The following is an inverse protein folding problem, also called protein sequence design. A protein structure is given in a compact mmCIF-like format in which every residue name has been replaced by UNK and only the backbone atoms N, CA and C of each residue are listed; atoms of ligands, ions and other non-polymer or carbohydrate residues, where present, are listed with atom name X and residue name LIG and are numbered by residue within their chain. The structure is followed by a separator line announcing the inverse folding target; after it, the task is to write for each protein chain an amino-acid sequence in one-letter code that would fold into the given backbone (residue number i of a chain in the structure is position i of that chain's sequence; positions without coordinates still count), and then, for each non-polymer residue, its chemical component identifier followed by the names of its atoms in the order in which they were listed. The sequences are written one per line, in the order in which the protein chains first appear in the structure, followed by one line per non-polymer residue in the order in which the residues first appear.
data_IF_455261663907
#
_entry.id   IF_455261663907
#
_cell.length_a   1.000
_cell.length_b   1.000
_cell.length_c   1.000
_cell.angle_alpha   90.00
_cell.angle_beta   90.00
_cell.angle_gamma   90.00
#
_symmetry.space_group_name_H-M   'P 1'
#
loop_
_entity.id
_entity.type
_entity.pdbx_description
1 polymer ?
#
# COMPACT_ATOMS: atom_id res chain seq x y z
N UNK A 1 -32.00 -38.18 56.31
CA UNK A 1 -32.13 -38.43 55.24
C UNK A 1 -32.45 -36.86 54.52
N UNK A 2 -31.35 -36.37 54.03
CA UNK A 2 -31.11 -36.11 52.66
C UNK A 2 -31.94 -34.31 52.61
N UNK A 3 -31.38 -33.22 52.98
CA UNK A 3 -31.43 -32.34 51.86
C UNK A 3 -30.46 -31.75 51.33
N UNK A 4 -30.08 -31.45 49.72
CA UNK A 4 -29.36 -31.60 48.97
C UNK A 4 -29.43 -30.77 47.87
N UNK A 5 -29.28 -29.03 48.08
CA UNK A 5 -28.17 -28.70 47.07
C UNK A 5 -28.45 -28.75 45.40
N UNK A 6 -29.10 -27.57 45.27
CA UNK A 6 -29.90 -27.51 43.59
C UNK A 6 -30.11 -25.55 43.66
N UNK A 7 -29.48 -25.21 43.94
CA UNK A 7 -29.63 -23.55 43.75
C UNK A 7 -27.90 -22.66 43.14
N UNK A 8 -27.38 -23.65 42.44
CA UNK A 8 -26.18 -22.55 42.72
C UNK A 8 -25.28 -23.09 40.86
N UNK A 9 -25.81 -23.26 39.90
CA UNK A 9 -25.35 -23.72 38.82
C UNK A 9 -25.63 -22.50 37.83
N UNK A 10 -26.74 -21.65 37.60
CA UNK A 10 -27.28 -21.06 36.55
C UNK A 10 -26.21 -19.55 36.26
N UNK A 11 -25.19 -19.22 37.02
CA UNK A 11 -24.57 -17.76 36.77
C UNK A 11 -23.16 -17.63 36.43
N UNK A 12 -22.72 -18.84 36.21
CA UNK A 12 -21.71 -19.28 35.83
C UNK A 12 -21.19 -19.23 34.22
N UNK A 13 -21.86 -18.82 33.10
CA UNK A 13 -22.03 -19.17 31.78
C UNK A 13 -22.02 -17.60 31.24
N UNK A 14 -22.00 -16.45 31.82
CA UNK A 14 -22.33 -15.36 30.84
C UNK A 14 -21.03 -13.96 30.94
N UNK A 15 -19.27 -14.65 31.36
CA UNK A 15 -18.37 -13.81 31.44
C UNK A 15 -17.14 -14.07 29.93
N UNK A 16 -17.71 -14.61 29.04
CA UNK A 16 -16.60 -15.10 28.02
C UNK A 16 -17.46 -14.30 26.69
N UNK A 17 -17.57 -13.64 26.41
CA UNK A 17 -17.86 -12.79 25.08
C UNK A 17 -16.89 -11.74 25.42
N UNK A 18 -15.08 -11.66 26.17
CA UNK A 18 -14.58 -10.85 25.29
C UNK A 18 -14.51 -10.42 24.19
N UNK A 19 -15.30 -9.93 23.34
CA UNK A 19 -15.04 -9.29 21.76
C UNK A 19 -13.87 -8.99 21.23
N UNK A 20 -13.80 -10.00 20.16
CA UNK A 20 -12.83 -9.56 18.84
C UNK A 20 -13.39 -8.45 18.41
N UNK A 21 -13.14 -7.20 19.61
CA UNK A 21 -13.13 -5.50 18.48
C UNK A 21 -11.87 -6.23 17.98
N UNK A 22 -12.17 -5.19 16.80
CA UNK A 22 -11.04 -4.83 15.74
C UNK A 22 -10.37 -3.64 16.22
N UNK A 23 -9.04 -4.19 16.58
CA UNK A 23 -8.19 -2.88 16.65
C UNK A 23 -8.32 -1.70 16.74
N UNK A 24 -8.63 -0.37 17.78
CA UNK A 24 -9.54 0.96 17.12
C UNK A 24 -8.88 1.21 18.17
N UNK A 25 -8.43 2.98 17.09
CA UNK A 25 -7.79 4.29 18.40
C UNK A 25 -9.02 4.80 18.00
N UNK A 26 -9.49 5.72 19.86
CA UNK A 26 -10.14 6.83 19.44
C UNK A 26 -10.09 8.05 20.47
N UNK A 27 -10.86 9.19 20.48
CA UNK A 27 -10.31 10.18 21.32
C UNK A 27 -9.02 10.78 21.39
N UNK A 28 -8.71 10.94 20.03
CA UNK A 28 -7.30 11.88 20.28
C UNK A 28 -7.61 12.88 20.52
N UNK A 29 -6.82 14.15 21.46
CA UNK A 29 -6.99 14.90 22.35
C UNK A 29 -5.54 15.16 22.02
N UNK A 30 -5.07 16.54 21.84
CA UNK A 30 -3.47 17.26 23.02
C UNK A 30 -3.87 18.57 23.34
N UNK A 31 -2.96 18.61 24.25
CA UNK A 31 -2.64 19.80 24.69
C UNK A 31 -1.75 20.71 24.97
N UNK A 32 -0.90 21.69 24.69
CA UNK A 32 -0.05 22.03 24.49
C UNK A 32 0.36 22.49 26.40
N UNK A 33 1.54 21.84 27.09
CA UNK A 33 1.70 22.63 28.32
C UNK A 33 2.96 23.46 28.06
N UNK A 34 2.20 24.67 28.47
CA UNK A 34 3.37 26.11 27.89
C UNK A 34 4.23 26.23 29.05
N UNK A 35 4.36 25.82 30.12
CA UNK A 35 5.23 25.68 31.48
C UNK A 35 6.27 25.00 31.10
N UNK A 36 6.17 23.59 30.30
CA UNK A 36 6.88 22.46 30.44
C UNK A 36 7.68 22.00 28.59
N UNK A 37 6.71 23.34 28.05
CA UNK A 37 6.88 22.98 26.51
C UNK A 37 6.81 21.73 26.49
N UNK A 38 5.58 20.99 26.83
CA UNK A 38 5.69 19.63 26.67
C UNK A 38 4.23 19.26 25.50
N UNK A 39 3.95 18.46 24.72
CA UNK A 39 2.73 18.55 24.15
C UNK A 39 2.22 16.71 24.70
N UNK A 40 0.89 16.93 25.65
CA UNK A 40 0.52 16.02 26.04
C UNK A 40 -0.93 15.74 25.13
N UNK A 41 -0.57 14.35 24.81
CA UNK A 41 -1.64 13.29 23.31
C UNK A 41 -2.50 12.41 23.97
N UNK A 42 -3.42 12.82 24.50
CA UNK A 42 -4.55 11.35 25.36
C UNK A 42 -5.25 11.34 24.26
N UNK A 43 -5.31 9.26 23.74
CA UNK A 43 -5.90 9.05 23.29
C UNK A 43 -6.90 7.38 24.03
N UNK A 44 -7.70 7.39 23.83
CA UNK A 44 -8.18 5.41 23.98
C UNK A 44 -7.68 5.30 22.82
N UNK A 45 -7.44 3.48 23.36
CA UNK A 45 -7.12 2.68 22.81
C UNK A 45 -7.68 0.87 22.92
N UNK A 46 -8.21 0.42 21.94
CA UNK A 46 -9.17 -0.79 22.12
C UNK A 46 -8.57 -1.89 21.29
N UNK A 47 -8.60 -2.90 21.55
CA UNK A 47 -8.22 -4.40 20.97
C UNK A 47 -6.58 -4.88 20.28
N UNK A 48 -5.87 -3.81 21.10
CA UNK A 48 -4.60 -4.05 20.65
C UNK A 48 -4.22 -5.14 21.47
N UNK A 49 -3.02 -5.86 20.83
CA UNK A 49 -1.98 -6.63 21.19
C UNK A 49 -0.51 -6.81 21.34
N UNK A 50 -0.18 -7.10 22.01
CA UNK A 50 1.06 -6.93 22.74
C UNK A 50 2.66 -7.02 21.28
N UNK A 51 2.05 -7.17 20.65
CA UNK A 51 3.29 -7.09 19.38
C UNK A 51 2.89 -5.83 18.59
N UNK A 52 1.66 -5.58 18.91
CA UNK A 52 0.98 -4.13 17.98
C UNK A 52 1.72 -3.08 18.28
N UNK A 53 1.79 -2.19 17.43
CA UNK A 53 2.53 -0.86 18.06
C UNK A 53 1.19 0.29 17.58
N UNK A 54 2.11 1.51 18.39
CA UNK A 54 1.65 2.90 18.31
C UNK A 54 2.45 3.82 17.78
N UNK A 55 1.97 4.88 16.61
CA UNK A 55 3.19 5.55 16.28
C UNK A 55 2.37 7.40 16.37
N UNK A 56 3.03 8.02 16.25
CA UNK A 56 2.95 9.52 16.59
C UNK A 56 2.63 10.09 15.16
N UNK A 57 1.83 10.49 14.35
CA UNK A 57 2.65 11.70 13.31
C UNK A 57 1.91 12.78 13.77
N UNK A 58 2.70 14.01 13.30
CA UNK A 58 2.23 15.17 13.25
C UNK A 58 2.94 16.25 12.16
N UNK A 59 1.79 16.72 11.73
CA UNK A 59 1.62 17.65 10.96
C UNK A 59 1.53 19.36 10.77
N UNK A 60 2.69 19.95 10.60
CA UNK A 60 2.65 21.58 10.60
C UNK A 60 1.85 22.23 9.49
N UNK A 61 0.88 22.82 9.93
CA UNK A 61 0.22 23.57 8.46
C UNK A 61 1.37 24.55 7.68
N UNK A 62 2.59 24.78 7.74
CA UNK A 62 3.53 25.23 7.13
C UNK A 62 4.77 24.70 6.92
N UNK A 63 5.27 23.75 7.97
CA UNK A 63 6.50 23.00 7.84
C UNK A 63 6.20 21.55 7.27
N UNK A 64 4.66 21.20 7.48
CA UNK A 64 4.91 20.63 6.95
C UNK A 64 4.53 19.16 7.49
N UNK A 65 4.99 17.71 7.37
CA UNK A 65 5.30 16.53 8.26
C UNK A 65 6.43 16.67 9.12
N UNK A 66 6.25 16.44 10.20
CA UNK A 66 7.07 16.94 11.54
C UNK A 66 7.31 15.33 12.17
N UNK A 67 8.79 14.93 12.10
CA UNK A 67 9.09 13.81 12.90
C UNK A 67 9.18 13.96 14.35
N UNK A 68 8.68 13.50 15.32
CA UNK A 68 8.49 13.63 16.41
C UNK A 68 9.54 12.54 17.11
N UNK A 69 10.49 12.64 17.26
CA UNK A 69 11.79 11.62 18.20
C UNK A 69 11.66 11.81 19.69
N UNK A 70 11.43 12.56 20.43
CA UNK A 70 11.22 12.75 21.95
C UNK A 70 9.87 12.30 22.16
N UNK A 71 9.34 11.33 21.89
CA UNK A 71 8.11 11.02 22.68
C UNK A 71 8.22 9.66 23.88
N UNK A 72 7.41 10.07 24.85
CA UNK A 72 7.69 9.09 26.04
C UNK A 72 6.26 8.95 26.66
N UNK A 73 5.61 7.66 27.39
CA UNK A 73 4.71 7.56 27.85
C UNK A 73 4.09 5.94 26.49
N UNK A 74 2.76 6.39 27.05
CA UNK A 74 1.99 4.83 26.10
C UNK A 74 2.07 5.29 24.81
N UNK A 75 3.36 4.72 23.94
CA UNK A 75 4.08 4.69 22.97
C UNK A 75 4.98 3.76 22.24
N UNK A 76 4.69 3.17 21.57
CA UNK A 76 5.88 2.15 20.46
C UNK A 76 5.09 0.80 21.30
N UNK A 77 5.70 -0.31 21.17
CA UNK A 77 5.28 -1.62 21.12
C UNK A 77 4.50 -2.07 22.69
N UNK A 78 3.84 -3.01 22.67
CA UNK A 78 3.33 -3.39 24.25
C UNK A 78 1.93 -2.47 24.91
N UNK A 79 1.97 -1.61 24.39
CA UNK A 79 1.03 -0.32 24.69
C UNK A 79 -0.61 -1.52 25.54
N UNK A 80 -0.85 -0.69 26.53
CA UNK A 80 -1.96 -1.92 27.19
C UNK A 80 -3.12 -1.06 26.73
N UNK A 81 -4.35 -1.79 25.96
CA UNK A 81 -5.48 -1.57 26.02
C UNK A 81 -6.09 -0.58 26.82
N UNK A 82 -7.18 0.32 26.93
CA UNK A 82 -7.62 0.78 27.81
C UNK A 82 -7.93 2.79 27.25
N UNK A 83 -8.52 3.45 28.07
CA UNK A 83 -9.07 5.10 27.73
C UNK A 83 -8.14 5.85 28.66
N UNK A 84 -7.82 6.97 27.85
CA UNK A 84 -7.03 7.96 28.89
C UNK A 84 -5.54 7.62 28.31
N UNK A 85 -4.61 7.13 27.56
CA UNK A 85 -3.88 6.71 27.00
C UNK A 85 -2.53 7.76 26.98
N UNK A 86 -1.84 8.03 27.66
CA UNK A 86 -1.18 9.64 27.49
C UNK A 86 0.35 9.65 26.65
N UNK A 87 0.66 10.31 25.39
CA UNK A 87 1.86 10.39 24.73
C UNK A 87 2.01 11.86 25.34
N UNK A 88 3.89 11.94 25.37
CA UNK A 88 4.40 12.91 26.03
C UNK A 88 5.38 13.13 24.85
N UNK A 89 5.22 14.69 24.04
CA UNK A 89 6.46 14.98 23.56
C UNK A 89 6.97 16.11 23.66
N UNK A 90 8.68 15.54 23.92
CA UNK A 90 9.42 17.16 24.39
C UNK A 90 9.78 17.71 23.06
N UNK A 91 9.15 18.68 22.89
CA UNK A 91 9.60 19.38 21.31
C UNK A 91 10.54 20.27 21.64
N UNK A 92 11.10 20.66 22.52
CA UNK A 92 12.52 21.08 22.60
C UNK A 92 13.62 20.76 22.93
N UNK A 93 13.74 19.06 23.62
CA UNK A 93 14.40 18.22 22.81
C UNK A 93 14.47 17.51 21.81
N UNK A 94 13.53 17.98 20.96
CA UNK A 94 13.76 17.33 19.20
C UNK A 94 14.44 18.59 18.36
N UNK A 95 14.71 19.99 19.31
CA UNK A 95 15.39 21.24 18.46
C UNK A 95 14.32 21.67 17.92
N UNK A 96 12.92 21.31 18.14
CA UNK A 96 12.01 22.28 17.15
C UNK A 96 11.25 23.45 18.12
N UNK A 97 10.85 24.52 17.23
CA UNK A 97 10.61 25.63 17.53
C UNK A 97 8.61 25.57 16.79
N UNK A 98 7.33 25.25 17.93
CA UNK A 98 6.21 25.07 17.19
C UNK A 98 5.57 26.62 17.26
N UNK A 99 5.43 27.69 16.43
CA UNK A 99 4.95 28.60 16.42
C UNK A 99 3.97 28.76 14.96
N UNK A 100 3.51 27.93 14.99
CA UNK A 100 2.02 27.24 14.19
C UNK A 100 1.30 26.45 14.84
N UNK A 101 -0.12 26.36 13.74
CA UNK A 101 -1.01 25.52 14.27
C UNK A 101 -0.98 24.20 13.60
N UNK A 102 -1.15 23.12 14.12
CA UNK A 102 -0.25 21.78 14.41
C UNK A 102 -1.37 20.50 14.22
N UNK A 103 -1.04 19.68 13.62
CA UNK A 103 -2.61 18.43 13.30
C UNK A 103 -1.85 17.35 13.71
N UNK A 104 -2.36 16.47 15.17
CA UNK A 104 -1.49 14.81 15.48
C UNK A 104 -2.33 14.40 15.16
N UNK A 105 -2.09 13.36 14.78
CA UNK A 105 -2.54 11.75 14.55
C UNK A 105 -1.85 10.99 15.06
N UNK A 106 -2.73 9.85 15.81
CA UNK A 106 -1.66 8.69 16.30
C UNK A 106 -2.41 7.61 15.47
N UNK A 107 -1.70 6.63 15.51
CA UNK A 107 -1.60 5.21 14.60
C UNK A 107 -1.49 4.11 15.14
N UNK A 108 -2.17 3.22 14.38
CA UNK A 108 -1.91 1.42 15.16
C UNK A 108 -1.68 0.89 14.06
N UNK A 109 -0.15 0.13 13.70
CA UNK A 109 0.28 -1.01 13.37
C UNK A 109 0.71 -1.89 13.81
N UNK A 110 -0.48 -3.05 12.80
CA UNK A 110 -0.65 -4.64 13.64
C UNK A 110 0.54 -5.25 13.53
N UNK A 111 1.07 -6.11 14.21
CA UNK A 111 1.75 -7.07 14.11
C UNK A 111 1.93 -7.64 12.99
N UNK A 112 0.71 -8.42 12.64
CA UNK A 112 0.63 -9.57 11.76
C UNK A 112 0.89 -8.77 9.94
N UNK A 113 0.35 -7.40 10.00
CA UNK A 113 0.67 -6.83 8.71
C UNK A 113 2.62 -6.73 8.64
N UNK A 114 3.16 -7.08 9.10
CA UNK A 114 4.50 -7.17 9.21
C UNK A 114 4.84 -8.84 8.99
N UNK A 115 4.03 -9.63 9.79
CA UNK A 115 4.62 -10.99 9.66
C UNK A 115 4.21 -11.45 8.50
N UNK A 116 2.91 -10.63 7.57
CA UNK A 116 2.34 -11.12 6.12
C UNK A 116 3.49 -10.06 5.09
N UNK A 117 4.03 -8.98 5.46
CA UNK A 117 5.08 -8.81 4.40
C UNK A 117 6.20 -8.98 4.43
N UNK A 118 6.96 -9.96 5.40
CA UNK A 118 8.28 -10.68 5.60
C UNK A 118 8.02 -12.12 5.47
N UNK A 119 6.83 -12.65 5.44
CA UNK A 119 7.01 -14.10 4.91
C UNK A 119 7.09 -14.25 3.34
N UNK A 120 7.01 -13.23 2.44
CA UNK A 120 7.25 -13.54 0.99
C UNK A 120 8.35 -13.22 0.18
N UNK A 121 9.74 -13.16 1.34
CA UNK A 121 10.74 -12.90 0.80
C UNK A 121 11.59 -13.98 0.76
N UNK A 122 11.55 -15.19 1.29
CA UNK A 122 12.23 -16.68 1.93
C UNK A 122 12.08 -17.85 1.07
N UNK A 123 10.42 -17.56 0.40
CA UNK A 123 10.05 -18.38 -0.86
C UNK A 123 10.79 -18.02 -2.03
N UNK A 124 11.17 -18.58 -3.08
CA UNK A 124 11.86 -18.12 -4.15
C UNK A 124 10.41 -18.72 -4.96
N UNK A 125 9.97 -17.51 -5.11
CA UNK A 125 8.33 -17.88 -5.87
C UNK A 125 8.28 -19.25 -6.68
N UNK A 126 7.54 -20.31 -6.48
CA UNK A 126 7.93 -21.58 -6.78
C UNK A 126 7.57 -21.46 -7.91
N UNK A 127 8.76 -21.59 -8.90
CA UNK A 127 8.48 -21.69 -10.49
C UNK A 127 7.26 -21.66 -11.28
N UNK A 128 6.63 -20.70 -10.87
CA UNK A 128 5.02 -21.03 -11.61
C UNK A 128 5.25 -21.95 -12.52
N UNK A 129 4.95 -23.68 -12.39
CA UNK A 129 4.90 -24.12 -13.81
C UNK A 129 3.77 -23.64 -13.83
N UNK A 130 3.66 -22.33 -15.06
CA UNK A 130 2.42 -22.63 -15.88
C UNK A 130 2.17 -23.38 -16.50
N UNK A 131 1.52 -24.34 -16.07
CA UNK A 131 0.31 -25.30 -16.73
C UNK A 131 0.06 -24.54 -17.51
N UNK A 132 0.60 -24.59 -19.13
CA UNK A 132 -0.34 -23.70 -20.55
C UNK A 132 -1.46 -24.42 -20.20
N UNK A 133 -2.71 -24.65 -19.81
CA UNK A 133 -3.92 -24.67 -19.52
C UNK A 133 -3.96 -23.77 -21.08
N UNK A 134 -3.43 -24.62 -22.16
CA UNK A 134 -3.82 -24.77 -23.37
C UNK A 134 -5.74 -24.58 -23.80
N UNK A 135 -6.38 -23.69 -22.83
CA UNK A 135 -7.72 -23.48 -23.11
C UNK A 135 -7.16 -22.41 -23.94
N UNK A 136 -7.10 -22.61 -25.33
CA UNK A 136 -6.95 -22.16 -26.42
C UNK A 136 -8.00 -20.86 -26.54
N UNK A 137 -7.66 -19.91 -26.37
CA UNK A 137 -8.67 -18.42 -26.57
C UNK A 137 -8.11 -19.19 -27.95
N UNK A 138 -9.55 -19.52 -29.20
CA UNK A 138 -9.79 -19.86 -30.40
C UNK A 138 -9.12 -18.44 -30.77
N UNK A 139 -8.54 -19.34 -31.55
CA UNK A 139 -7.40 -17.75 -32.36
C UNK A 139 -8.10 -16.89 -33.63
N UNK A 140 -9.16 -17.71 -33.84
CA UNK A 140 -10.09 -16.62 -34.68
C UNK A 140 -10.71 -15.65 -34.18
N UNK A 141 -10.93 -15.48 -32.76
CA UNK A 141 -11.43 -13.96 -31.83
C UNK A 141 -10.60 -13.01 -32.44
N UNK A 142 -9.51 -13.58 -32.68
CA UNK A 142 -8.32 -11.99 -32.10
C UNK A 142 -7.69 -11.54 -33.52
N UNK A 143 -8.17 -12.30 -34.63
CA UNK A 143 -7.62 -12.21 -36.14
C UNK A 143 -8.72 -11.13 -36.78
N UNK A 144 -10.01 -11.09 -36.49
CA UNK A 144 -11.31 -10.36 -37.02
C UNK A 144 -11.08 -8.65 -36.53
N UNK A 145 -10.39 -8.34 -35.40
CA UNK A 145 -9.74 -6.67 -35.31
C UNK A 145 -8.55 -6.54 -35.82
N UNK A 146 -8.59 -5.54 -36.67
CA UNK A 146 -6.60 -5.59 -37.48
C UNK A 146 -5.66 -5.73 -36.14
N UNK A 147 -4.68 -6.12 -37.27
CA UNK A 147 -3.16 -6.72 -36.18
C UNK A 147 -2.63 -5.43 -35.63
N UNK A 148 -3.02 -4.02 -35.62
CA UNK A 148 -2.46 -3.10 -34.48
C UNK A 148 -3.57 -2.96 -33.14
N UNK A 149 -4.89 -3.25 -33.05
CA UNK A 149 -5.68 -3.56 -32.38
C UNK A 149 -5.68 -4.20 -31.37
N UNK A 150 -4.77 -5.94 -31.77
CA UNK A 150 -4.45 -6.96 -31.17
C UNK A 150 -3.07 -6.86 -30.38
N UNK A 151 -2.13 -6.01 -31.34
CA UNK A 151 -0.60 -5.64 -30.55
C UNK A 151 -0.94 -4.73 -29.97
N UNK A 152 -1.71 -3.16 -30.09
CA UNK A 152 -1.99 -2.46 -29.12
C UNK A 152 -2.67 -2.71 -28.24
N UNK A 153 -3.44 -3.73 -27.62
CA UNK A 153 -4.08 -4.51 -26.81
C UNK A 153 -2.83 -5.03 -25.87
N UNK A 154 -2.19 -6.11 -26.45
CA UNK A 154 -1.04 -6.77 -25.72
C UNK A 154 -0.19 -5.60 -25.13
N UNK A 155 0.02 -4.70 -26.02
CA UNK A 155 1.33 -3.88 -25.53
C UNK A 155 0.42 -3.11 -24.34
N UNK A 156 -0.49 -2.71 -23.99
CA UNK A 156 -1.26 -1.98 -22.94
C UNK A 156 -1.51 -3.39 -21.84
N UNK A 157 -1.96 -4.75 -21.82
CA UNK A 157 -1.93 -5.41 -20.64
C UNK A 157 -0.21 -5.98 -20.52
N UNK A 158 0.77 -5.52 -21.24
CA UNK A 158 2.08 -5.68 -20.68
C UNK A 158 2.46 -4.58 -19.65
N UNK A 159 2.13 -3.94 -20.19
CA UNK A 159 2.71 -2.39 -19.50
C UNK A 159 2.10 -2.39 -18.29
N UNK A 160 0.92 -2.53 -17.82
CA UNK A 160 -0.15 -2.45 -16.85
C UNK A 160 0.47 -3.71 -15.39
N UNK A 161 1.32 -4.61 -16.24
CA UNK A 161 2.00 -5.68 -15.76
C UNK A 161 3.07 -5.45 -14.95
N UNK A 162 3.80 -4.26 -16.09
CA UNK A 162 5.18 -3.65 -15.67
C UNK A 162 5.12 -2.60 -14.79
N UNK A 163 3.88 -1.58 -14.53
CA UNK A 163 3.33 -1.22 -13.70
C UNK A 163 3.49 -1.74 -12.81
N UNK A 164 3.13 -2.90 -12.67
CA UNK A 164 3.10 -3.85 -10.90
C UNK A 164 4.33 -3.79 -10.40
N UNK A 165 4.93 -4.34 -11.46
CA UNK A 165 6.45 -4.88 -11.01
C UNK A 165 7.15 -3.67 -10.58
N UNK A 166 7.10 -2.00 -11.08
CA UNK A 166 7.84 -1.02 -10.71
C UNK A 166 7.51 -0.44 -9.43
N UNK A 167 6.26 -0.57 -8.84
CA UNK A 167 5.95 -0.23 -8.01
C UNK A 167 5.73 -0.89 -6.79
N UNK A 168 5.97 -2.50 -6.63
CA UNK A 168 6.76 -3.81 -5.85
C UNK A 168 8.49 -3.20 -6.01
N UNK A 169 8.89 -2.51 -6.88
CA UNK A 169 10.54 -2.61 -6.80
C UNK A 169 10.48 -0.80 -6.00
N UNK A 170 9.72 -0.67 -6.38
CA UNK A 170 10.16 1.10 -5.57
C UNK A 170 10.06 1.10 -3.96
N UNK A 171 8.91 0.04 -3.83
CA UNK A 171 8.16 -0.38 -2.31
C UNK A 171 9.84 -1.11 -1.65
N UNK A 172 10.12 -1.84 -2.08
CA UNK A 172 11.26 -2.79 -1.70
C UNK A 172 12.35 -1.53 -1.38
N UNK A 173 12.58 -0.47 -2.49
CA UNK A 173 13.72 0.25 -2.61
C UNK A 173 13.33 1.88 -1.38
N UNK A 174 11.89 1.67 -0.56
CA UNK A 174 11.46 2.82 0.56
C UNK A 174 11.89 1.91 1.45
N UNK A 175 11.55 0.88 1.86
CA UNK A 175 11.81 0.06 2.93
C UNK A 175 13.50 -0.26 3.11
N UNK A 176 14.26 -0.10 2.37
CA UNK A 176 15.74 -0.19 1.96
C UNK A 176 16.55 0.83 2.56
N UNK A 177 16.13 1.41 2.12
CA UNK A 177 16.32 3.27 1.93
C UNK A 177 15.83 4.12 3.43
N UNK A 178 14.65 3.73 4.15
CA UNK A 178 14.49 4.18 5.48
C UNK A 178 15.41 3.43 6.49
N UNK A 179 15.94 2.49 6.10
CA UNK A 179 16.84 2.33 7.27
C UNK A 179 18.41 3.01 7.35
N UNK A 180 18.47 3.47 6.40
CA UNK A 180 19.82 4.38 5.92
C UNK A 180 19.86 5.60 5.97
N UNK A 181 18.70 6.11 6.44
CA UNK A 181 18.47 7.59 6.45
C UNK A 181 18.65 7.96 8.28
N UNK A 182 18.55 6.76 8.85
CA UNK A 182 19.27 7.77 10.62
C UNK A 182 20.70 7.69 10.24
N UNK A 183 21.40 8.60 10.88
CA UNK A 183 22.34 8.27 10.88
C UNK A 183 23.12 7.66 11.84
N UNK A 184 23.36 6.63 11.06
CA UNK A 184 24.57 5.11 12.04
C UNK A 184 25.44 6.13 11.68
N UNK A 185 26.36 6.76 13.03
CA UNK A 185 27.75 6.67 12.65
C UNK A 185 28.62 5.46 13.07
N UNK A 186 28.33 4.70 11.99
CA UNK A 186 29.19 3.15 12.32
C UNK A 186 30.31 3.73 12.53
N UNK A 187 30.89 3.58 13.87
CA UNK A 187 32.39 3.49 14.42
C UNK A 187 33.84 3.08 13.31
N UNK A 188 35.03 3.38 13.36
CA UNK A 188 36.11 3.18 12.34
C UNK A 188 35.81 1.84 12.05
N UNK A 189 35.09 1.02 12.40
CA UNK A 189 35.15 -0.52 11.49
C UNK A 189 34.66 -0.49 10.46
N UNK A 190 36.14 -1.04 9.70
CA UNK A 190 36.34 -1.14 7.93
C UNK A 190 35.07 -1.89 7.10
N UNK A 191 34.94 -2.83 7.82
CA UNK A 191 33.86 -3.73 7.77
C UNK A 191 32.66 -3.81 7.30
N UNK A 192 31.89 -2.92 8.24
CA UNK A 192 30.73 -2.89 8.75
C UNK A 192 30.46 -1.64 7.83
N UNK A 193 31.23 -0.92 7.31
CA UNK A 193 31.59 0.38 6.10
C UNK A 193 31.76 -0.03 4.54
N UNK A 194 32.24 -1.65 4.40
CA UNK A 194 31.73 -1.81 3.19
C UNK A 194 30.68 -2.93 3.25
N UNK A 195 30.05 -2.90 4.01
CA UNK A 195 28.81 -3.89 4.40
C UNK A 195 28.08 -2.57 3.63
N UNK A 196 28.37 -1.61 4.46
CA UNK A 196 27.26 -0.39 4.54
C UNK A 196 27.34 0.09 2.58
N UNK A 197 28.08 0.32 2.08
CA UNK A 197 28.45 0.93 0.83
C UNK A 197 28.00 -0.58 -0.17
N UNK A 198 28.07 -1.48 0.08
CA UNK A 198 27.65 -2.49 -0.96
C UNK A 198 26.03 -2.55 -1.05
N UNK A 199 25.43 -2.53 0.80
CA UNK A 199 23.91 -1.88 0.08
C UNK A 199 23.67 -0.98 -0.26
N UNK A 200 24.24 0.15 -0.50
CA UNK A 200 23.51 1.63 -1.02
C UNK A 200 24.07 1.01 -2.80
N UNK A 201 25.01 0.49 -3.15
CA UNK A 201 25.45 0.38 -4.24
C UNK A 201 24.21 -0.24 -4.74
N UNK A 202 24.21 -1.72 -4.52
CA UNK A 202 22.66 -2.39 -4.31
C UNK A 202 21.61 -1.57 -4.41
N UNK A 203 21.10 -0.87 -3.64
CA UNK A 203 20.07 0.52 -3.48
C UNK A 203 19.52 0.92 -4.22
N UNK A 204 20.99 1.41 -4.81
CA UNK A 204 20.87 2.79 -5.99
C UNK A 204 20.54 1.89 -7.77
N UNK A 205 21.21 0.71 -7.76
CA UNK A 205 20.87 -0.25 -8.62
C UNK A 205 19.78 -0.11 -9.17
N UNK A 206 18.72 -1.43 -7.51
CA UNK A 206 17.37 -1.38 -7.92
C UNK A 206 16.56 -0.43 -8.01
N UNK A 207 16.94 1.09 -7.37
CA UNK A 207 16.28 2.27 -7.87
C UNK A 207 16.44 2.84 -9.79
N UNK A 208 17.73 2.49 -9.94
CA UNK A 208 17.61 2.55 -11.06
C UNK A 208 16.78 1.58 -12.41
N UNK A 209 17.07 0.30 -12.14
CA UNK A 209 16.05 -0.76 -12.74
C UNK A 209 14.60 -0.07 -12.70
N UNK A 210 14.01 0.42 -11.22
CA UNK A 210 12.70 0.51 -11.19
C UNK A 210 11.86 1.86 -12.02
N UNK A 211 13.13 2.87 -12.24
CA UNK A 211 12.78 3.83 -13.04
C UNK A 211 12.86 3.77 -14.12
N UNK A 212 13.78 2.59 -14.75
CA UNK A 212 14.24 1.58 -16.42
C UNK A 212 12.88 1.35 -16.81
N UNK A 213 11.98 0.60 -15.87
CA UNK A 213 10.81 0.02 -15.84
C UNK A 213 9.49 0.82 -16.46
N UNK A 214 9.49 1.60 -14.90
CA UNK A 214 8.75 2.87 -14.84
C UNK A 214 8.59 3.49 -16.53
N UNK A 215 9.73 4.05 -16.86
CA UNK A 215 9.61 4.61 -18.15
C UNK A 215 9.59 4.11 -19.56
N UNK A 216 9.75 2.42 -19.35
CA UNK A 216 9.41 1.71 -20.78
C UNK A 216 8.04 1.51 -20.65
N UNK A 217 7.70 1.04 -19.51
CA UNK A 217 5.63 1.03 -19.17
C UNK A 217 4.91 1.96 -19.82
N UNK A 218 5.69 3.80 -19.35
CA UNK A 218 4.83 4.14 -20.02
C UNK A 218 5.32 4.65 -21.99
N UNK A 219 6.53 4.20 -22.01
CA UNK A 219 6.28 4.37 -23.48
C UNK A 219 5.48 2.93 -24.29
N UNK A 220 5.73 2.03 -23.75
CA UNK A 220 4.44 0.77 -24.52
C UNK A 220 3.67 1.21 -23.96
N UNK A 221 2.83 1.87 -23.21
CA UNK A 221 1.50 1.97 -23.11
C UNK A 221 1.46 3.31 -24.21
N UNK A 222 2.19 3.92 -24.65
CA UNK A 222 1.62 5.46 -25.60
C UNK A 222 2.12 4.67 -26.53
N UNK A 223 2.64 3.92 -27.02
CA UNK A 223 2.75 3.12 -28.16
C UNK A 223 1.66 2.32 -28.54
N UNK A 224 1.30 1.64 -27.74
CA UNK A 224 0.37 0.51 -27.76
C UNK A 224 -0.75 1.48 -28.14
N UNK A 225 -1.29 2.35 -27.57
CA UNK A 225 -2.50 3.26 -27.93
C UNK A 225 -2.27 3.74 -28.98
N UNK A 226 -1.20 4.54 -29.24
CA UNK A 226 -0.82 4.79 -30.69
C UNK A 226 -1.04 4.25 -32.19
N UNK A 227 -0.90 2.88 -31.81
CA UNK A 227 -0.88 1.94 -32.78
C UNK A 227 -2.47 1.36 -32.82
N UNK A 228 -3.02 1.35 -31.63
CA UNK A 228 -4.59 0.62 -31.93
C UNK A 228 -4.87 1.65 -32.42
N UNK A 229 -5.16 3.39 -32.34
CA UNK A 229 -5.89 4.52 -32.91
C UNK A 229 -5.50 4.50 -34.03
N UNK A 230 -4.07 4.20 -34.64
CA UNK A 230 -3.76 4.19 -36.10
C UNK A 230 -4.83 2.81 -36.51
N UNK A 231 -4.51 1.74 -36.21
CA UNK A 231 -4.91 0.54 -36.89
C UNK A 231 -6.96 0.97 -37.01
N UNK A 232 -7.04 1.57 -35.46
CA UNK A 232 -8.92 1.66 -35.72
C UNK A 232 -8.60 2.68 -36.85
N UNK A 233 -8.38 4.09 -36.88
CA UNK A 233 -8.64 5.24 -38.29
C UNK A 233 -8.42 4.27 -39.43
N UNK A 234 -7.95 3.32 -39.52
CA UNK A 234 -7.62 2.73 -41.21
C UNK A 234 -8.34 1.45 -41.64
N UNK A 235 -8.76 0.71 -40.24
CA UNK A 235 -10.01 -0.22 -40.69
C UNK A 235 -11.21 0.47 -40.15
N UNK A 236 -11.24 1.08 -39.64
CA UNK A 236 -12.89 1.38 -39.19
C UNK A 236 -13.81 2.04 -40.63
N UNK A 237 -13.05 2.80 -41.50
CA UNK A 237 -13.78 3.02 -43.05
C UNK A 237 -13.77 2.11 -43.68
N UNK A 238 -13.20 1.55 -44.05
CA UNK A 238 -13.40 0.08 -44.54
C UNK A 238 -13.87 -0.64 -44.82
N UNK A 239 -14.40 -1.22 -42.87
CA UNK A 239 -15.76 -2.40 -42.67
C UNK A 239 -16.92 -1.00 -42.93
N UNK A 240 -16.72 0.35 -42.82
CA UNK A 240 -18.22 1.18 -42.96
C UNK A 240 -18.40 1.67 -44.48
N UNK A 241 -17.80 1.19 -45.60
CA UNK A 241 -18.17 0.86 -46.63
C UNK A 241 -18.73 -0.39 -47.19
N UNK A 242 -18.65 -1.49 -46.63
CA UNK A 242 -19.40 -3.07 -46.77
C UNK A 242 -20.21 -2.56 -45.94
N UNK A 243 -21.33 -2.70 -46.72
CA UNK A 243 -22.85 -2.24 -46.64
C UNK A 243 -23.48 -3.36 -45.99
N UNK A 244 -23.35 -4.15 -45.28
CA UNK A 244 -23.63 -5.43 -44.15
C UNK A 244 -24.24 -4.23 -43.15
N UNK A 245 -25.55 -4.09 -42.66
CA UNK A 245 -26.51 -3.32 -41.56
C UNK A 245 -25.89 -4.71 -39.91
N UNK A 246 -24.91 -5.62 -40.00
CA UNK A 246 -25.18 -6.38 -38.80
C UNK A 246 -24.12 -6.20 -37.82
N UNK A 247 -23.18 -4.94 -37.96
CA UNK A 247 -22.25 -4.64 -36.54
C UNK A 247 -21.99 -3.17 -36.26
N UNK A 248 -22.62 -2.96 -35.49
CA UNK A 248 -22.38 -1.83 -34.71
C UNK A 248 -21.25 -1.26 -33.70
N UNK A 249 -21.02 -0.68 -33.57
CA UNK A 249 -20.13 -0.17 -32.47
C UNK A 249 -20.43 0.60 -31.48
N UNK A 250 -20.49 0.41 -30.38
CA UNK A 250 -20.83 1.36 -28.84
C UNK A 250 -19.45 1.30 -28.38
N UNK A 251 -19.52 2.80 -28.05
CA UNK A 251 -18.30 3.23 -27.03
C UNK A 251 -19.18 3.93 -25.96
N UNK A 252 -19.39 3.66 -24.96
CA UNK A 252 -19.33 3.39 -23.46
C UNK A 252 -18.38 3.99 -22.48
N UNK A 253 -18.50 5.66 -22.10
CA UNK A 253 -17.72 6.26 -21.19
C UNK A 253 -18.53 5.84 -19.78
N UNK A 254 -17.97 5.32 -18.76
CA UNK A 254 -18.51 4.80 -17.75
C UNK A 254 -18.15 6.60 -16.45
N UNK A 255 -19.09 7.14 -15.49
CA UNK A 255 -19.14 8.46 -14.89
C UNK A 255 -17.84 7.98 -14.44
N UNK A 256 -16.98 7.22 -14.31
CA UNK A 256 -15.54 7.63 -13.46
C UNK A 256 -14.22 7.21 -14.77
N UNK A 257 -14.89 7.42 -15.76
CA UNK A 257 -14.04 7.93 -16.81
C UNK A 257 -13.39 6.58 -17.74
N UNK A 258 -13.97 5.32 -17.10
CA UNK A 258 -13.54 4.12 -17.92
C UNK A 258 -13.86 4.66 -19.56
N UNK A 259 -13.27 3.98 -20.53
CA UNK A 259 -14.05 4.04 -22.21
C UNK A 259 -14.09 2.10 -22.45
N UNK A 260 -15.39 2.24 -22.60
CA UNK A 260 -15.14 0.80 -23.14
C UNK A 260 -15.58 0.63 -24.35
N UNK A 261 -15.44 0.06 -25.23
CA UNK A 261 -15.79 -0.21 -26.71
C UNK A 261 -16.29 -1.59 -27.02
N UNK A 262 -17.55 -1.88 -27.55
CA UNK A 262 -18.25 -2.91 -27.34
C UNK A 262 -18.82 -3.45 -28.87
N UNK A 263 -18.45 -4.58 -29.55
CA UNK A 263 -18.70 -4.89 -31.21
C UNK A 263 -20.15 -5.42 -30.94
N UNK A 264 -21.23 -5.23 -31.37
CA UNK A 264 -22.50 -6.05 -31.66
C UNK A 264 -22.62 -6.70 -32.78
N UNK A 265 -22.36 -7.93 -32.83
CA UNK A 265 -22.72 -8.67 -33.86
C UNK A 265 -24.19 -9.20 -33.94
N UNK A 266 -24.72 -8.54 -34.76
CA UNK A 266 -26.25 -9.15 -34.96
C UNK A 266 -25.72 -10.43 -36.04
N UNK A 267 -26.03 -11.92 -35.88
CA UNK A 267 -25.93 -13.32 -36.82
C UNK A 267 -27.71 -12.94 -37.73
#
# INVERSE_FOLDING_TARGET
MKKILLLGIGVWWLALAEAMAQPRISGVRFEVNSKDKLIEITYDVFGIRMADSIYVTVAGKTSGNIVPRSLSGAVGRGVKPGSGRKIYWDVVADGLKIDEEIEVKVQLELAEAYALAGRDTTGRPPKTVVKRDRKGLNGGALLVLGGGLAAGGGLYYWSTLMKEKSIASYDLYKIRNWNHKQDISIGTDTELQRRLAASIEQSDADFKKAKTQQTLSKVMLIGGVALAVTDAFFTIPTLLQKKNNRVGLRFDMSPWGVASAGVNVKF
#
